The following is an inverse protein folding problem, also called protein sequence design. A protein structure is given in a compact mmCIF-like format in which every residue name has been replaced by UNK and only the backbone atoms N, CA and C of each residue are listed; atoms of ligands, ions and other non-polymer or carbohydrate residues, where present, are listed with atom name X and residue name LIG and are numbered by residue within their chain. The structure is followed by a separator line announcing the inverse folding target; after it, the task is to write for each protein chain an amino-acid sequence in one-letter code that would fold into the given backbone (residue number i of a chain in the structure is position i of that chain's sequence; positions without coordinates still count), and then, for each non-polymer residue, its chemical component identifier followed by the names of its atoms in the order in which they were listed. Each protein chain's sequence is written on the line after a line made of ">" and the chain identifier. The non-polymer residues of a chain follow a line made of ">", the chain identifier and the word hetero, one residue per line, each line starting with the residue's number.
data_IF_954640056722
#
_entry.id   IF_954640056722
#
_cell.length_a   1.000
_cell.length_b   1.000
_cell.length_c   1.000
_cell.angle_alpha   90.00
_cell.angle_beta   90.00
_cell.angle_gamma   90.00
#
_symmetry.space_group_name_H-M   'P 1'
#
loop_
_entity.id
_entity.type
_entity.pdbx_description
1 polymer ?
2 water ?
#
# COMPACT_ATOMS: atom_id res chain seq x y z
N UNK A 1 6.48 41.04 20.53
CA UNK A 1 7.33 41.62 19.45
C UNK A 1 8.19 40.55 18.76
N UNK A 2 8.74 39.62 19.53
CA UNK A 2 9.58 38.54 19.01
C UNK A 2 8.84 37.21 18.81
N UNK A 3 9.24 36.46 17.79
CA UNK A 3 8.58 35.21 17.46
C UNK A 3 9.61 34.20 16.93
N UNK A 4 9.96 33.22 17.76
CA UNK A 4 10.84 32.14 17.32
C UNK A 4 10.09 31.16 16.41
N UNK A 5 10.73 30.71 15.33
CA UNK A 5 10.12 29.70 14.47
C UNK A 5 10.49 28.28 14.86
N UNK A 6 9.49 27.44 15.00
CA UNK A 6 9.72 25.99 15.00
C UNK A 6 8.86 25.35 13.90
N UNK A 7 9.52 24.55 13.08
CA UNK A 7 8.91 23.91 11.93
C UNK A 7 7.93 22.82 12.39
N UNK A 8 7.00 22.49 11.53
CA UNK A 8 6.14 21.35 11.74
C UNK A 8 7.02 20.10 11.85
N UNK A 9 6.88 19.36 12.94
CA UNK A 9 7.69 18.18 13.11
C UNK A 9 7.20 17.01 12.26
N UNK A 10 8.10 16.06 12.05
CA UNK A 10 7.83 14.84 11.29
C UNK A 10 7.99 13.65 12.24
N UNK A 11 7.03 12.72 12.18
CA UNK A 11 7.00 11.52 13.01
C UNK A 11 6.69 10.36 12.07
N UNK A 12 6.98 9.15 12.52
CA UNK A 12 6.69 7.95 11.75
C UNK A 12 6.03 6.86 12.54
N UNK A 13 5.28 6.04 11.82
CA UNK A 13 4.67 4.83 12.36
C UNK A 13 5.07 3.72 11.41
N UNK A 14 5.67 2.67 11.93
CA UNK A 14 5.92 1.47 11.12
C UNK A 14 4.75 0.51 11.36
N UNK A 15 4.23 -0.07 10.28
CA UNK A 15 3.02 -0.88 10.31
C UNK A 15 3.40 -2.33 9.98
N UNK A 16 2.94 -3.25 10.82
CA UNK A 16 3.07 -4.68 10.56
C UNK A 16 1.70 -5.29 10.72
N UNK A 17 1.38 -6.28 9.88
CA UNK A 17 0.10 -6.94 9.97
C UNK A 17 0.42 -8.40 10.25
N UNK A 18 0.04 -8.89 11.43
CA UNK A 18 0.44 -10.24 11.87
C UNK A 18 1.98 -10.48 11.90
N UNK A 19 2.71 -9.45 12.31
CA UNK A 19 4.18 -9.40 12.38
C UNK A 19 4.85 -9.31 11.01
N UNK A 20 4.05 -9.25 9.94
CA UNK A 20 4.57 -9.02 8.60
C UNK A 20 4.69 -7.51 8.35
N UNK A 21 5.91 -7.03 8.15
CA UNK A 21 6.09 -5.60 7.88
C UNK A 21 5.41 -5.20 6.59
N UNK A 22 4.75 -4.04 6.61
CA UNK A 22 4.08 -3.50 5.43
C UNK A 22 4.92 -2.31 4.96
N UNK A 23 5.17 -1.40 5.88
CA UNK A 23 5.95 -0.20 5.55
C UNK A 23 5.75 0.93 6.53
N UNK A 24 6.41 2.04 6.23
CA UNK A 24 6.44 3.22 7.09
C UNK A 24 5.49 4.34 6.62
N UNK A 25 4.76 4.92 7.57
CA UNK A 25 3.96 6.14 7.37
C UNK A 25 4.71 7.30 8.05
N UNK A 26 4.91 8.38 7.32
CA UNK A 26 5.54 9.58 7.86
C UNK A 26 4.50 10.67 7.82
N UNK A 27 4.24 11.28 8.98
CA UNK A 27 3.25 12.34 9.14
C UNK A 27 3.89 13.65 9.54
N UNK A 28 3.34 14.72 8.98
CA UNK A 28 3.75 16.09 9.30
C UNK A 28 2.69 16.63 10.22
N UNK A 29 3.06 17.22 11.34
CA UNK A 29 2.11 17.67 12.37
C UNK A 29 2.03 19.20 12.39
N UNK A 30 0.83 19.73 12.55
CA UNK A 30 0.52 21.16 12.39
C UNK A 30 0.71 21.89 13.72
N UNK A 31 1.96 22.19 14.04
CA UNK A 31 2.32 22.68 15.36
C UNK A 31 1.68 24.04 15.63
N UNK A 32 1.68 24.91 14.63
CA UNK A 32 1.09 26.26 14.77
C UNK A 32 -0.40 26.22 15.09
N UNK A 33 -1.14 25.45 14.31
CA UNK A 33 -2.61 25.45 14.40
C UNK A 33 -3.18 24.56 15.49
N UNK A 34 -2.39 23.58 15.92
CA UNK A 34 -2.84 22.61 16.92
C UNK A 34 -1.67 22.24 17.84
N UNK A 35 -1.29 23.18 18.70
CA UNK A 35 -0.03 22.93 19.41
C UNK A 35 -0.11 21.88 20.53
N UNK A 36 -1.18 21.85 21.30
CA UNK A 36 -1.35 20.82 22.35
C UNK A 36 -1.52 19.42 21.79
N UNK A 37 -2.21 19.36 20.65
CA UNK A 37 -2.51 18.10 19.96
C UNK A 37 -1.23 17.54 19.31
N UNK A 38 -0.49 18.43 18.68
CA UNK A 38 0.78 18.09 18.05
C UNK A 38 1.75 17.58 19.12
N UNK A 39 1.82 18.30 20.25
CA UNK A 39 2.73 17.89 21.32
C UNK A 39 2.40 16.49 21.85
N UNK A 40 1.11 16.22 22.04
CA UNK A 40 0.64 14.93 22.50
C UNK A 40 1.06 13.79 21.54
N UNK A 41 0.73 13.95 20.27
CA UNK A 41 1.05 12.92 19.27
C UNK A 41 2.56 12.71 19.09
N UNK A 42 3.29 13.81 19.01
CA UNK A 42 4.75 13.78 18.90
C UNK A 42 5.36 13.00 20.04
N UNK A 43 4.93 13.26 21.26
CA UNK A 43 5.49 12.59 22.43
C UNK A 43 5.06 11.13 22.60
N UNK A 44 3.86 10.79 22.14
CA UNK A 44 3.41 9.42 22.07
C UNK A 44 4.17 8.64 21.00
N UNK A 45 4.59 9.27 19.92
CA UNK A 45 5.50 8.59 18.98
C UNK A 45 6.90 8.43 19.58
N UNK A 46 7.37 9.47 20.24
CA UNK A 46 8.75 9.48 20.74
C UNK A 46 8.91 8.53 21.93
N UNK A 47 7.85 8.39 22.72
CA UNK A 47 7.78 7.38 23.76
C UNK A 47 8.53 7.72 25.04
N UNK A 48 8.68 9.02 25.33
CA UNK A 48 9.54 9.46 26.46
C UNK A 48 8.81 10.09 27.64
N UNK A 49 7.47 10.05 27.63
CA UNK A 49 6.72 10.49 28.80
C UNK A 49 6.41 9.29 29.68
N UNK A 50 6.66 9.42 30.99
CA UNK A 50 6.40 8.30 31.90
C UNK A 50 4.90 8.04 32.05
N UNK A 51 4.55 6.76 32.10
CA UNK A 51 3.17 6.34 32.10
C UNK A 51 2.56 6.45 33.48
N UNK A 52 1.35 7.05 33.57
CA UNK A 52 0.58 7.08 34.79
C UNK A 52 -0.30 5.83 34.94
N UNK A 53 -0.18 4.90 33.99
CA UNK A 53 -0.98 3.68 33.97
C UNK A 53 -0.30 2.48 34.66
N UNK A 54 1.03 2.47 34.66
CA UNK A 54 1.86 1.38 35.22
C UNK A 54 3.29 1.88 35.51
N UNK A 55 3.86 1.42 36.62
CA UNK A 55 5.06 2.05 37.22
C UNK A 55 6.37 1.96 36.41
N UNK A 56 6.59 0.89 35.68
CA UNK A 56 7.88 0.71 34.97
C UNK A 56 7.72 0.91 33.45
N UNK A 57 7.12 2.03 33.07
CA UNK A 57 6.59 2.17 31.70
C UNK A 57 6.56 3.60 31.14
N UNK A 58 6.49 3.69 29.83
CA UNK A 58 6.35 4.99 29.17
C UNK A 58 5.11 4.94 28.31
N UNK A 59 4.54 6.10 28.02
CA UNK A 59 3.40 6.15 27.12
C UNK A 59 3.94 6.07 25.71
N UNK A 60 3.35 5.21 24.90
CA UNK A 60 3.81 5.14 23.52
C UNK A 60 2.79 4.48 22.62
N UNK A 61 2.86 4.78 21.33
CA UNK A 61 2.03 4.06 20.35
C UNK A 61 2.66 2.73 19.92
N UNK A 62 3.90 2.46 20.33
CA UNK A 62 4.54 1.20 19.94
C UNK A 62 3.77 0.01 20.46
N UNK A 63 3.43 -0.90 19.55
CA UNK A 63 2.61 -2.07 19.85
C UNK A 63 1.11 -1.89 19.82
N UNK A 64 0.65 -0.66 19.57
CA UNK A 64 -0.75 -0.34 19.54
C UNK A 64 -1.33 -0.76 18.20
N UNK A 65 -2.61 -1.12 18.23
CA UNK A 65 -3.33 -1.56 17.06
C UNK A 65 -4.26 -0.55 16.42
N UNK A 66 -4.50 -0.72 15.12
CA UNK A 66 -5.63 -0.09 14.44
C UNK A 66 -6.89 -0.93 14.72
N UNK A 67 -7.74 -0.40 15.59
CA UNK A 67 -8.92 -1.16 16.07
C UNK A 67 -10.21 -0.88 15.29
N UNK A 68 -10.19 0.10 14.41
CA UNK A 68 -11.34 0.41 13.56
C UNK A 68 -10.90 0.89 12.17
N UNK A 69 -11.39 0.17 11.17
CA UNK A 69 -11.08 0.47 9.77
C UNK A 69 -12.38 0.53 8.99
N UNK A 70 -12.61 1.68 8.36
CA UNK A 70 -13.79 1.91 7.53
C UNK A 70 -13.37 2.36 6.14
N UNK A 71 -13.44 1.42 5.20
CA UNK A 71 -13.07 1.72 3.83
C UNK A 71 -13.90 2.89 3.30
N UNK A 72 -13.24 3.80 2.58
CA UNK A 72 -13.81 5.05 2.06
C UNK A 72 -14.13 6.09 3.12
N UNK A 73 -13.47 6.01 4.27
CA UNK A 73 -13.71 6.94 5.37
C UNK A 73 -12.42 7.16 6.17
N UNK A 74 -12.02 6.20 6.98
CA UNK A 74 -10.85 6.39 7.84
C UNK A 74 -10.35 5.12 8.52
N UNK A 75 -9.13 5.20 9.04
CA UNK A 75 -8.55 4.18 9.89
C UNK A 75 -8.17 4.79 11.24
N UNK A 76 -8.46 4.06 12.30
CA UNK A 76 -8.40 4.56 13.67
C UNK A 76 -7.54 3.69 14.59
N UNK A 77 -6.72 4.34 15.41
CA UNK A 77 -5.84 3.67 16.36
C UNK A 77 -5.75 4.50 17.64
N UNK A 78 -4.91 4.05 18.55
CA UNK A 78 -4.47 4.82 19.71
C UNK A 78 -5.11 4.55 21.07
N UNK A 79 -5.83 3.43 21.23
CA UNK A 79 -6.27 3.01 22.59
C UNK A 79 -5.10 2.35 23.30
N UNK A 80 -4.31 3.18 23.95
CA UNK A 80 -3.09 2.71 24.62
C UNK A 80 -3.34 2.26 26.06
N UNK A 81 -4.60 2.36 26.48
CA UNK A 81 -5.06 1.83 27.78
C UNK A 81 -5.37 0.33 27.65
N UNK A 82 -6.16 -0.03 26.64
CA UNK A 82 -6.61 -1.42 26.45
C UNK A 82 -5.99 -2.10 25.25
N UNK A 83 -5.44 -1.33 24.33
CA UNK A 83 -5.30 -1.85 22.97
C UNK A 83 -3.93 -2.38 22.65
N UNK A 84 -3.08 -2.44 23.67
CA UNK A 84 -1.68 -2.69 23.46
C UNK A 84 -1.23 -3.96 24.19
N UNK A 85 -1.72 -4.19 25.41
CA UNK A 85 -1.41 -5.41 26.18
C UNK A 85 -2.32 -6.58 25.81
N UNK A 86 -2.39 -7.61 26.66
CA UNK A 86 -3.12 -8.84 26.33
C UNK A 86 -4.10 -9.28 27.41
N UNK A 87 -5.35 -9.45 27.00
CA UNK A 87 -6.38 -10.08 27.84
C UNK A 87 -6.81 -9.19 29.00
N UNK A 90 -9.04 -7.41 25.19
CA UNK A 90 -10.33 -7.42 25.84
C UNK A 90 -11.39 -7.02 24.86
N UNK A 91 -12.64 -7.22 25.23
CA UNK A 91 -13.74 -6.56 24.57
C UNK A 91 -13.64 -5.06 24.79
N UNK A 92 -12.65 -4.64 25.57
CA UNK A 92 -12.51 -3.27 25.93
C UNK A 92 -11.77 -2.42 24.90
N UNK A 93 -11.09 -3.03 23.96
CA UNK A 93 -10.29 -2.26 23.02
C UNK A 93 -11.12 -1.24 22.27
N UNK A 94 -10.69 0.00 22.28
CA UNK A 94 -11.47 1.06 21.69
C UNK A 94 -12.16 1.95 22.67
N UNK A 95 -12.25 1.50 23.91
CA UNK A 95 -12.93 2.26 24.93
C UNK A 95 -12.04 3.15 25.76
N UNK A 96 -10.74 3.00 25.58
CA UNK A 96 -9.75 3.69 26.40
C UNK A 96 -8.91 4.69 25.66
N UNK A 97 -8.24 5.54 26.41
CA UNK A 97 -7.16 6.37 25.89
C UNK A 97 -6.51 7.15 27.01
N UNK A 98 -5.35 7.71 26.71
CA UNK A 98 -4.51 8.39 27.69
C UNK A 98 -3.54 9.36 27.01
N UNK A 99 -3.72 10.65 27.25
CA UNK A 99 -2.83 11.65 26.73
C UNK A 99 -1.60 11.75 27.62
N UNK A 100 -0.62 12.52 27.14
CA UNK A 100 0.59 12.85 27.90
C UNK A 100 0.28 13.81 29.06
N UNK A 101 -0.92 14.40 29.07
CA UNK A 101 -1.30 15.30 30.18
C UNK A 101 -1.96 14.60 31.38
N UNK A 102 -2.17 13.28 31.30
CA UNK A 102 -2.83 12.52 32.36
C UNK A 102 -1.89 12.47 33.55
N UNK A 103 -2.44 12.43 34.77
CA UNK A 103 -1.61 12.12 35.94
C UNK A 103 -2.16 10.95 36.72
N UNK A 104 -1.29 10.41 37.57
CA UNK A 104 -1.60 9.18 38.27
C UNK A 104 -2.81 9.38 39.19
N UNK A 105 -2.96 10.59 39.75
CA UNK A 105 -4.12 10.94 40.61
C UNK A 105 -5.47 10.73 39.90
N UNK A 106 -5.59 11.21 38.67
CA UNK A 106 -6.80 10.98 37.88
C UNK A 106 -7.08 9.50 37.67
N UNK A 107 -6.04 8.72 37.39
CA UNK A 107 -6.21 7.30 37.07
C UNK A 107 -6.74 6.51 38.29
N UNK A 108 -6.23 6.85 39.48
CA UNK A 108 -6.65 6.21 40.73
C UNK A 108 -8.09 6.61 41.11
N UNK A 109 -8.35 7.92 41.15
CA UNK A 109 -9.63 8.44 41.66
C UNK A 109 -10.82 8.05 40.79
N UNK A 110 -10.75 8.29 39.48
CA UNK A 110 -11.85 7.89 38.59
C UNK A 110 -11.69 6.45 38.09
N UNK A 111 -12.23 5.53 38.91
CA UNK A 111 -12.37 4.09 38.58
C UNK A 111 -13.10 3.80 37.27
N UNK A 112 -14.27 4.39 37.12
CA UNK A 112 -15.21 4.05 36.04
C UNK A 112 -14.78 4.54 34.66
N UNK A 113 -13.93 5.56 34.62
CA UNK A 113 -13.47 6.15 33.36
C UNK A 113 -12.15 5.51 32.94
N UNK A 114 -11.99 5.34 31.64
CA UNK A 114 -10.77 4.77 31.07
C UNK A 114 -10.13 5.68 30.03
N UNK A 115 -10.57 6.94 30.03
CA UNK A 115 -10.03 7.97 29.16
C UNK A 115 -9.46 9.08 30.01
N UNK A 116 -8.13 9.15 30.04
CA UNK A 116 -7.41 9.99 30.98
C UNK A 116 -6.69 11.13 30.27
N UNK A 117 -6.60 12.28 30.93
CA UNK A 117 -5.87 13.42 30.39
C UNK A 117 -6.58 14.10 29.23
N UNK A 118 -7.91 14.04 29.21
CA UNK A 118 -8.65 14.66 28.11
C UNK A 118 -8.24 16.09 28.01
N UNK A 119 -8.06 16.54 26.78
CA UNK A 119 -7.66 17.91 26.55
C UNK A 119 -8.42 18.59 25.41
N UNK A 120 -8.16 19.87 25.22
CA UNK A 120 -9.02 20.71 24.39
C UNK A 120 -8.96 20.42 22.90
N UNK A 121 -10.08 20.64 22.23
CA UNK A 121 -10.13 20.70 20.78
C UNK A 121 -9.26 21.82 20.25
N UNK A 122 -8.66 21.57 19.08
CA UNK A 122 -7.93 22.61 18.36
C UNK A 122 -8.16 22.44 16.87
N UNK A 123 -8.10 23.56 16.14
CA UNK A 123 -8.15 23.53 14.68
C UNK A 123 -9.30 22.66 14.14
N UNK A 124 -10.53 22.98 14.53
CA UNK A 124 -11.70 22.17 14.14
C UNK A 124 -12.18 22.46 12.71
N UNK A 125 -11.40 22.04 11.71
CA UNK A 125 -11.70 22.37 10.31
C UNK A 125 -12.51 21.35 9.53
N UNK A 126 -12.36 21.38 8.21
CA UNK A 126 -13.09 20.48 7.31
C UNK A 126 -12.19 19.34 6.83
N UNK A 127 -12.78 18.15 6.68
CA UNK A 127 -12.11 16.97 6.18
C UNK A 127 -12.42 16.81 4.71
N UNK A 128 -11.51 17.40 3.93
CA UNK A 128 -11.65 17.48 2.48
C UNK A 128 -10.74 16.47 1.77
N UNK A 129 -9.45 16.54 2.04
CA UNK A 129 -8.46 15.68 1.38
C UNK A 129 -8.27 14.38 2.16
N UNK A 130 -8.00 13.29 1.44
CA UNK A 130 -7.58 12.09 2.17
C UNK A 130 -6.25 12.31 2.89
N UNK A 131 -5.96 11.42 3.85
CA UNK A 131 -4.70 11.39 4.57
C UNK A 131 -4.55 12.51 5.59
N UNK A 132 -5.69 13.00 6.07
CA UNK A 132 -5.71 14.00 7.14
C UNK A 132 -5.71 13.30 8.49
N UNK A 133 -4.86 13.76 9.41
CA UNK A 133 -4.87 13.26 10.78
C UNK A 133 -5.82 14.07 11.65
N UNK A 134 -6.73 13.36 12.31
CA UNK A 134 -7.64 13.94 13.29
C UNK A 134 -7.74 13.18 14.59
N UNK A 135 -8.14 13.87 15.66
CA UNK A 135 -8.38 13.23 16.94
C UNK A 135 -9.77 12.66 17.05
N UNK A 136 -9.81 11.44 17.56
CA UNK A 136 -11.06 10.78 17.86
C UNK A 136 -11.46 11.39 19.16
N UNK A 137 -12.73 11.45 19.47
CA UNK A 137 -12.98 11.97 20.79
C UNK A 137 -14.15 11.20 21.31
N UNK A 138 -14.72 11.63 22.43
CA UNK A 138 -15.79 10.87 23.03
C UNK A 138 -17.13 11.37 22.57
N UNK A 139 -17.14 12.25 21.57
CA UNK A 139 -18.40 12.71 21.01
C UNK A 139 -18.92 14.00 21.64
N UNK A 140 -18.09 14.64 22.47
CA UNK A 140 -18.38 15.97 22.99
C UNK A 140 -17.09 16.78 22.97
N UNK A 141 -17.20 18.11 23.09
CA UNK A 141 -16.04 18.98 23.05
C UNK A 141 -14.98 18.64 24.08
N UNK A 142 -13.73 18.84 23.67
CA UNK A 142 -12.58 18.75 24.55
C UNK A 142 -12.40 17.41 25.23
N UNK A 143 -12.62 16.36 24.46
CA UNK A 143 -12.45 15.00 24.96
C UNK A 143 -11.39 14.21 24.16
N UNK A 144 -10.30 14.89 23.83
CA UNK A 144 -9.17 14.32 23.14
C UNK A 144 -8.23 13.65 24.11
N UNK A 145 -7.77 12.46 23.77
CA UNK A 145 -6.77 11.81 24.61
C UNK A 145 -5.62 11.22 23.79
N UNK A 146 -5.74 9.96 23.38
CA UNK A 146 -4.71 9.33 22.53
C UNK A 146 -5.26 8.70 21.24
N UNK A 147 -6.58 8.52 21.12
CA UNK A 147 -7.13 7.89 19.92
C UNK A 147 -7.14 8.91 18.76
N UNK A 148 -6.77 8.43 17.58
CA UNK A 148 -6.68 9.28 16.41
C UNK A 148 -7.07 8.49 15.19
N UNK A 149 -7.30 9.22 14.09
CA UNK A 149 -7.59 8.57 12.80
C UNK A 149 -6.85 9.25 11.65
N UNK A 150 -6.71 8.50 10.56
CA UNK A 150 -6.20 9.03 9.32
C UNK A 150 -7.34 8.83 8.33
N UNK A 151 -7.80 9.91 7.73
CA UNK A 151 -8.86 9.79 6.74
C UNK A 151 -8.30 9.21 5.44
N UNK A 152 -9.19 8.56 4.71
CA UNK A 152 -8.87 7.92 3.44
C UNK A 152 -9.78 8.44 2.33
N UNK A 153 -10.54 9.50 2.63
CA UNK A 153 -11.55 10.03 1.72
C UNK A 153 -11.88 11.45 2.12
N UNK A 154 -12.86 12.07 1.47
CA UNK A 154 -13.45 13.29 2.02
C UNK A 154 -14.40 12.76 3.11
N UNK A 155 -14.51 13.48 4.21
CA UNK A 155 -15.36 13.07 5.33
C UNK A 155 -16.10 14.26 5.94
N UNK A 156 -16.99 14.89 5.16
CA UNK A 156 -17.65 16.12 5.61
C UNK A 156 -18.50 15.94 6.89
N UNK A 157 -18.97 14.72 7.17
CA UNK A 157 -19.75 14.48 8.39
C UNK A 157 -18.91 14.76 9.66
N UNK A 158 -17.58 14.68 9.54
CA UNK A 158 -16.65 15.02 10.66
C UNK A 158 -16.36 16.49 10.82
N UNK A 159 -16.79 17.33 9.87
CA UNK A 159 -16.45 18.75 9.89
C UNK A 159 -16.83 19.43 11.20
N UNK A 160 -15.88 20.19 11.74
CA UNK A 160 -16.07 20.95 12.98
C UNK A 160 -16.11 20.16 14.27
N UNK A 161 -15.92 18.85 14.20
CA UNK A 161 -16.07 17.99 15.37
C UNK A 161 -14.78 17.35 15.90
N UNK A 162 -13.72 17.38 15.10
CA UNK A 162 -12.49 16.66 15.43
C UNK A 162 -11.27 17.50 15.14
N UNK A 163 -10.33 17.55 16.07
CA UNK A 163 -9.14 18.38 15.89
C UNK A 163 -8.33 17.86 14.72
N UNK A 164 -7.99 18.74 13.79
CA UNK A 164 -7.14 18.40 12.64
C UNK A 164 -5.72 18.79 12.98
N UNK A 165 -4.81 17.83 13.00
CA UNK A 165 -3.47 18.11 13.50
C UNK A 165 -2.33 17.66 12.62
N UNK A 166 -2.64 17.17 11.43
CA UNK A 166 -1.56 16.72 10.56
C UNK A 166 -1.98 16.07 9.28
N UNK A 167 -0.98 15.64 8.51
CA UNK A 167 -1.22 14.97 7.24
C UNK A 167 -0.13 13.95 6.97
N UNK A 168 -0.50 12.92 6.21
CA UNK A 168 0.51 11.95 5.75
C UNK A 168 1.35 12.54 4.62
N UNK A 169 2.65 12.43 4.76
CA UNK A 169 3.59 12.87 3.74
C UNK A 169 4.22 11.72 2.95
N UNK A 170 4.64 10.68 3.65
CA UNK A 170 5.17 9.47 3.01
C UNK A 170 4.38 8.26 3.46
N UNK A 171 4.27 7.27 2.59
CA UNK A 171 3.57 6.05 2.94
C UNK A 171 2.05 6.09 2.85
N UNK A 172 1.52 6.95 1.99
CA UNK A 172 0.12 6.91 1.64
C UNK A 172 -0.34 5.53 1.19
N UNK A 173 0.49 4.79 0.47
CA UNK A 173 0.11 3.41 0.12
C UNK A 173 -0.06 2.44 1.30
N UNK A 174 0.64 2.69 2.40
CA UNK A 174 0.53 1.85 3.58
C UNK A 174 -0.81 2.13 4.25
N UNK A 175 -1.19 3.41 4.27
CA UNK A 175 -2.53 3.77 4.72
C UNK A 175 -3.60 3.03 3.90
N UNK A 176 -3.44 3.00 2.58
CA UNK A 176 -4.40 2.28 1.75
C UNK A 176 -4.40 0.78 2.01
N UNK A 177 -3.24 0.21 2.32
CA UNK A 177 -3.15 -1.21 2.66
C UNK A 177 -3.98 -1.55 3.91
N UNK A 178 -3.86 -0.71 4.95
CA UNK A 178 -4.65 -0.85 6.17
C UNK A 178 -6.15 -0.72 5.85
N UNK A 179 -6.48 0.30 5.05
CA UNK A 179 -7.87 0.65 4.69
C UNK A 179 -8.59 -0.51 4.04
N UNK A 180 -7.86 -1.32 3.28
CA UNK A 180 -8.41 -2.49 2.59
C UNK A 180 -8.44 -3.82 3.35
N UNK A 181 -8.06 -3.80 4.63
CA UNK A 181 -8.01 -5.02 5.46
C UNK A 181 -9.41 -5.50 5.68
N UNK A 182 -9.62 -6.81 5.69
CA UNK A 182 -10.96 -7.29 5.95
C UNK A 182 -11.34 -6.99 7.38
N UNK A 183 -12.59 -6.63 7.57
CA UNK A 183 -13.13 -6.32 8.89
C UNK A 183 -14.41 -7.07 9.18
N UNK A 184 -14.79 -7.14 10.45
CA UNK A 184 -16.17 -7.52 10.82
C UNK A 184 -17.16 -6.35 10.66
N UNK A 185 -18.41 -6.56 11.04
CA UNK A 185 -19.46 -5.56 10.82
C UNK A 185 -19.26 -4.29 11.65
N UNK A 186 -18.49 -4.41 12.72
CA UNK A 186 -18.09 -3.28 13.55
C UNK A 186 -16.77 -2.59 13.11
N UNK A 187 -16.20 -2.97 11.98
CA UNK A 187 -14.96 -2.32 11.49
C UNK A 187 -13.69 -2.80 12.20
N UNK A 188 -13.81 -3.83 13.01
CA UNK A 188 -12.63 -4.43 13.62
C UNK A 188 -11.89 -5.32 12.61
N UNK A 189 -10.60 -5.02 12.33
CA UNK A 189 -9.84 -5.88 11.40
C UNK A 189 -9.74 -7.35 11.85
N UNK A 190 -9.90 -8.27 10.90
CA UNK A 190 -9.66 -9.69 11.17
C UNK A 190 -8.22 -9.98 11.54
N UNK A 191 -7.27 -9.35 10.84
CA UNK A 191 -5.86 -9.49 11.11
C UNK A 191 -5.43 -8.46 12.16
N UNK A 192 -4.23 -8.69 12.70
CA UNK A 192 -3.71 -7.86 13.78
C UNK A 192 -2.83 -6.76 13.17
N UNK A 193 -3.43 -5.60 12.97
CA UNK A 193 -2.72 -4.44 12.36
C UNK A 193 -2.10 -3.58 13.44
N UNK A 194 -0.78 -3.54 13.49
CA UNK A 194 -0.05 -2.92 14.59
C UNK A 194 0.90 -1.84 14.13
N UNK A 195 1.03 -0.84 14.99
CA UNK A 195 2.10 0.11 14.90
C UNK A 195 3.28 -0.59 15.59
N UNK A 196 4.15 -1.22 14.80
CA UNK A 196 5.24 -2.06 15.36
C UNK A 196 6.40 -1.22 15.91
N UNK A 197 6.53 0.02 15.45
CA UNK A 197 7.45 0.99 16.02
C UNK A 197 7.01 2.39 15.61
N UNK A 198 7.59 3.40 16.24
CA UNK A 198 7.22 4.78 15.96
C UNK A 198 8.27 5.68 16.58
N UNK A 199 8.30 6.93 16.15
CA UNK A 199 9.32 7.86 16.62
C UNK A 199 9.32 9.12 15.86
N UNK A 200 10.31 9.94 16.20
CA UNK A 200 10.55 11.15 15.47
C UNK A 200 11.29 10.75 14.19
N UNK A 201 10.88 11.34 13.08
CA UNK A 201 11.44 11.03 11.75
C UNK A 201 12.32 12.13 11.16
N UNK A 202 13.40 11.71 10.51
CA UNK A 202 14.03 12.57 9.52
C UNK A 202 14.57 11.75 8.37
N UNK A 203 14.84 12.47 7.29
CA UNK A 203 14.98 11.88 5.97
C UNK A 203 16.07 10.82 5.84
N UNK A 204 17.13 10.90 6.64
CA UNK A 204 18.18 9.86 6.59
C UNK A 204 17.72 8.49 7.15
N UNK A 205 16.61 8.46 7.89
CA UNK A 205 16.03 7.19 8.35
C UNK A 205 15.34 6.38 7.27
N UNK A 206 14.94 7.03 6.19
CA UNK A 206 14.33 6.37 5.06
C UNK A 206 12.87 6.04 5.26
N UNK A 207 12.29 5.46 4.21
CA UNK A 207 10.85 5.17 4.16
C UNK A 207 10.73 3.74 3.63
N UNK A 208 10.85 2.75 4.52
CA UNK A 208 10.73 1.37 4.04
C UNK A 208 9.32 1.04 3.50
N UNK A 209 9.29 0.17 2.50
CA UNK A 209 8.02 -0.33 1.93
C UNK A 209 8.28 -1.76 1.47
N UNK A 210 7.40 -2.66 1.88
CA UNK A 210 7.59 -4.11 1.65
C UNK A 210 6.62 -4.73 0.64
N UNK A 211 5.45 -4.15 0.45
CA UNK A 211 4.43 -4.73 -0.43
C UNK A 211 4.29 -4.06 -1.79
N UNK A 212 5.20 -3.14 -2.07
CA UNK A 212 5.35 -2.50 -3.35
C UNK A 212 6.74 -1.87 -3.31
N UNK A 213 7.13 -1.16 -4.37
CA UNK A 213 8.46 -0.55 -4.46
C UNK A 213 8.38 0.97 -4.55
N UNK A 214 9.05 1.66 -3.64
CA UNK A 214 9.12 3.12 -3.73
C UNK A 214 10.51 3.61 -4.17
N UNK A 215 11.26 2.70 -4.78
CA UNK A 215 12.58 3.03 -5.33
C UNK A 215 12.40 4.08 -6.43
N UNK A 216 13.13 5.19 -6.29
CA UNK A 216 13.06 6.24 -7.28
C UNK A 216 13.97 6.01 -8.49
N UNK A 217 14.64 4.87 -8.55
CA UNK A 217 15.38 4.46 -9.76
C UNK A 217 14.62 4.72 -11.07
N UNK A 218 15.28 5.38 -12.01
CA UNK A 218 14.65 5.74 -13.26
C UNK A 218 13.76 6.97 -13.27
N UNK A 219 13.73 7.71 -12.17
CA UNK A 219 12.91 8.89 -12.04
C UNK A 219 11.49 8.59 -11.63
N UNK A 220 11.25 7.42 -11.01
CA UNK A 220 9.90 7.10 -10.56
C UNK A 220 9.57 7.82 -9.22
N UNK A 221 9.03 9.03 -9.38
CA UNK A 221 8.59 9.88 -8.29
C UNK A 221 7.11 9.72 -7.90
N UNK A 222 6.40 8.79 -8.55
CA UNK A 222 4.94 8.76 -8.54
C UNK A 222 4.43 7.90 -7.38
N UNK A 223 3.28 8.26 -6.85
CA UNK A 223 2.63 7.43 -5.84
C UNK A 223 2.28 6.04 -6.40
N UNK A 224 2.37 5.08 -5.50
CA UNK A 224 1.94 3.72 -5.81
C UNK A 224 0.53 3.68 -6.34
N UNK A 225 -0.39 4.31 -5.59
CA UNK A 225 -1.79 4.38 -6.02
C UNK A 225 -1.97 5.55 -6.98
N UNK A 226 -2.36 5.25 -8.22
CA UNK A 226 -2.35 6.33 -9.24
C UNK A 226 -3.30 7.49 -8.90
N UNK A 227 -4.44 7.19 -8.30
CA UNK A 227 -5.38 8.28 -7.96
C UNK A 227 -4.88 9.12 -6.80
N UNK A 228 -3.94 8.61 -6.03
CA UNK A 228 -3.33 9.38 -4.93
C UNK A 228 -2.11 10.21 -5.33
N UNK A 229 -1.63 10.07 -6.57
CA UNK A 229 -0.52 10.87 -7.06
C UNK A 229 -0.97 12.32 -7.23
N UNK A 230 -0.06 13.26 -7.04
CA UNK A 230 -0.45 14.66 -7.15
C UNK A 230 0.36 15.42 -8.23
N UNK A 231 1.04 14.69 -9.14
CA UNK A 231 1.95 15.32 -10.14
C UNK A 231 1.28 15.92 -11.38
N UNK A 232 0.06 15.49 -11.72
CA UNK A 232 -0.58 15.96 -12.95
C UNK A 232 -2.10 15.83 -12.81
N UNK A 233 -2.84 16.41 -13.75
CA UNK A 233 -4.29 16.48 -13.65
C UNK A 233 -4.93 15.21 -14.19
N UNK A 234 -6.14 14.90 -13.73
CA UNK A 234 -6.73 13.58 -14.07
C UNK A 234 -7.13 13.42 -15.53
N UNK A 235 -7.06 14.48 -16.33
CA UNK A 235 -7.27 14.35 -17.78
C UNK A 235 -6.08 14.84 -18.59
N UNK A 236 -4.91 14.90 -17.94
CA UNK A 236 -3.67 15.14 -18.63
C UNK A 236 -3.01 13.84 -19.10
N UNK A 237 -3.37 13.43 -20.32
CA UNK A 237 -3.08 12.10 -20.82
C UNK A 237 -1.63 11.98 -21.21
N UNK A 238 -1.04 13.08 -21.68
CA UNK A 238 0.38 13.12 -22.02
C UNK A 238 1.27 12.93 -20.81
N UNK A 239 0.96 13.64 -19.74
CA UNK A 239 1.72 13.45 -18.50
C UNK A 239 1.46 12.07 -17.86
N UNK A 240 0.23 11.55 -17.92
CA UNK A 240 -0.08 10.18 -17.45
C UNK A 240 0.70 9.12 -18.20
N UNK A 241 0.76 9.24 -19.54
CA UNK A 241 1.55 8.34 -20.37
C UNK A 241 3.03 8.42 -20.09
N UNK A 242 3.53 9.64 -19.84
CA UNK A 242 4.91 9.82 -19.45
C UNK A 242 5.17 9.08 -18.15
N UNK A 243 4.22 9.17 -17.22
CA UNK A 243 4.38 8.53 -15.92
C UNK A 243 4.45 7.02 -16.08
N UNK A 244 3.50 6.47 -16.81
CA UNK A 244 3.43 5.02 -17.02
C UNK A 244 4.71 4.49 -17.68
N UNK A 245 5.25 5.25 -18.65
CA UNK A 245 6.50 4.89 -19.29
C UNK A 245 7.68 4.94 -18.35
N UNK A 246 7.77 5.98 -17.51
CA UNK A 246 8.84 6.11 -16.54
C UNK A 246 8.81 4.91 -15.59
N UNK A 247 7.62 4.58 -15.13
CA UNK A 247 7.46 3.51 -14.15
C UNK A 247 7.87 2.16 -14.76
N UNK A 248 7.42 1.93 -16.00
CA UNK A 248 7.88 0.76 -16.79
C UNK A 248 9.39 0.70 -16.89
N UNK A 249 10.03 1.81 -17.25
CA UNK A 249 11.48 1.80 -17.38
C UNK A 249 12.21 1.56 -16.08
N UNK A 250 11.66 2.09 -14.98
CA UNK A 250 12.13 1.81 -13.62
C UNK A 250 12.16 0.30 -13.36
N UNK A 251 11.06 -0.37 -13.72
CA UNK A 251 10.96 -1.82 -13.63
C UNK A 251 12.05 -2.56 -14.40
N UNK A 252 12.30 -2.12 -15.62
CA UNK A 252 13.34 -2.73 -16.44
C UNK A 252 14.75 -2.52 -15.86
N UNK A 253 15.03 -1.34 -15.30
CA UNK A 253 16.31 -1.09 -14.62
C UNK A 253 16.48 -2.07 -13.47
N UNK A 254 15.39 -2.33 -12.76
CA UNK A 254 15.42 -3.25 -11.65
C UNK A 254 15.56 -4.68 -12.15
N UNK A 255 14.89 -5.01 -13.24
CA UNK A 255 14.98 -6.32 -13.81
C UNK A 255 16.43 -6.64 -14.22
N UNK A 256 17.09 -5.64 -14.80
CA UNK A 256 18.50 -5.81 -15.20
C UNK A 256 19.47 -6.06 -14.04
N UNK A 257 19.10 -5.62 -12.83
CA UNK A 257 19.86 -5.86 -11.61
C UNK A 257 19.48 -7.17 -10.92
N UNK A 258 18.59 -7.92 -11.55
CA UNK A 258 17.99 -9.16 -11.02
C UNK A 258 17.21 -8.94 -9.74
N UNK A 259 16.67 -7.72 -9.60
CA UNK A 259 15.79 -7.39 -8.48
C UNK A 259 14.37 -7.68 -8.98
N UNK A 260 14.03 -8.96 -9.04
CA UNK A 260 12.81 -9.34 -9.72
C UNK A 260 11.55 -8.96 -8.95
N UNK A 261 11.58 -9.02 -7.63
CA UNK A 261 10.36 -8.63 -6.89
C UNK A 261 10.05 -7.16 -7.09
N UNK A 262 11.06 -6.28 -7.00
CA UNK A 262 10.79 -4.85 -7.26
C UNK A 262 10.48 -4.51 -8.73
N UNK A 263 11.04 -5.26 -9.69
CA UNK A 263 10.68 -5.10 -11.09
C UNK A 263 9.21 -5.41 -11.29
N UNK A 264 8.79 -6.51 -10.65
CA UNK A 264 7.36 -6.89 -10.70
C UNK A 264 6.50 -5.76 -10.12
N UNK A 265 6.88 -5.25 -8.98
CA UNK A 265 6.11 -4.19 -8.34
C UNK A 265 5.99 -2.95 -9.24
N UNK A 266 7.09 -2.57 -9.89
CA UNK A 266 7.03 -1.46 -10.85
C UNK A 266 6.17 -1.74 -12.08
N UNK A 267 6.28 -2.93 -12.68
CA UNK A 267 5.44 -3.22 -13.84
C UNK A 267 3.95 -3.23 -13.50
N UNK A 268 3.60 -3.79 -12.34
CA UNK A 268 2.22 -3.78 -11.83
C UNK A 268 1.73 -2.34 -11.63
N UNK A 269 2.58 -1.50 -11.06
CA UNK A 269 2.24 -0.08 -10.86
C UNK A 269 2.01 0.67 -12.20
N UNK A 270 2.88 0.41 -13.18
CA UNK A 270 2.74 0.96 -14.53
C UNK A 270 1.39 0.54 -15.11
N UNK A 271 1.03 -0.75 -14.99
CA UNK A 271 -0.30 -1.24 -15.40
C UNK A 271 -1.43 -0.49 -14.72
N UNK A 272 -1.31 -0.28 -13.43
CA UNK A 272 -2.34 0.45 -12.71
C UNK A 272 -2.53 1.90 -13.21
N UNK A 273 -1.41 2.55 -13.54
CA UNK A 273 -1.44 3.91 -14.13
C UNK A 273 -2.12 3.88 -15.47
N UNK A 274 -1.78 2.87 -16.28
CA UNK A 274 -2.41 2.71 -17.59
C UNK A 274 -3.91 2.54 -17.45
N UNK A 275 -4.35 1.63 -16.59
CA UNK A 275 -5.76 1.35 -16.41
C UNK A 275 -6.53 2.55 -15.87
N UNK A 276 -5.88 3.34 -15.01
CA UNK A 276 -6.49 4.53 -14.42
C UNK A 276 -6.64 5.69 -15.43
N UNK A 277 -5.61 5.95 -16.22
CA UNK A 277 -5.56 7.20 -16.99
C UNK A 277 -5.77 7.06 -18.49
N UNK A 278 -5.92 5.84 -18.99
CA UNK A 278 -5.93 5.73 -20.44
C UNK A 278 -7.23 6.29 -21.04
N UNK A 279 -7.08 7.16 -22.05
CA UNK A 279 -8.25 7.77 -22.66
C UNK A 279 -8.92 6.86 -23.67
N UNK A 280 -10.22 7.02 -23.86
CA UNK A 280 -10.94 6.27 -24.87
C UNK A 280 -10.59 6.79 -26.28
N UNK A 281 -10.77 5.95 -27.32
CA UNK A 281 -10.36 6.32 -28.70
C UNK A 281 -10.87 7.68 -29.19
N UNK A 282 -12.14 7.96 -28.93
CA UNK A 282 -12.75 9.25 -29.30
C UNK A 282 -12.30 10.49 -28.48
N UNK A 283 -11.58 10.29 -27.37
CA UNK A 283 -11.16 11.40 -26.50
C UNK A 283 -9.75 11.86 -26.84
N UNK A 284 -8.89 10.89 -27.12
CA UNK A 284 -7.53 11.15 -27.53
C UNK A 284 -7.03 9.92 -28.31
N UNK A 285 -7.21 10.01 -29.62
CA UNK A 285 -6.91 8.92 -30.53
C UNK A 285 -5.49 8.38 -30.48
N UNK A 286 -4.51 9.26 -30.57
CA UNK A 286 -3.10 8.85 -30.69
C UNK A 286 -2.55 8.32 -29.37
N UNK A 287 -3.02 8.90 -28.26
CA UNK A 287 -2.60 8.44 -26.95
C UNK A 287 -3.30 7.17 -26.52
N UNK A 288 -4.56 6.98 -26.91
CA UNK A 288 -5.22 5.72 -26.65
C UNK A 288 -4.40 4.59 -27.27
N UNK A 289 -3.96 4.79 -28.50
CA UNK A 289 -3.11 3.80 -29.15
C UNK A 289 -1.81 3.60 -28.42
N UNK A 290 -1.22 4.69 -27.93
CA UNK A 290 0.06 4.57 -27.24
C UNK A 290 -0.06 3.84 -25.89
N UNK A 291 -1.18 4.06 -25.19
CA UNK A 291 -1.42 3.41 -23.88
C UNK A 291 -1.62 1.90 -24.10
N UNK A 292 -2.31 1.56 -25.19
CA UNK A 292 -2.59 0.17 -25.52
C UNK A 292 -1.33 -0.59 -25.85
N UNK A 293 -0.47 0.01 -26.66
CA UNK A 293 0.82 -0.58 -26.93
C UNK A 293 1.72 -0.80 -25.72
N UNK A 294 1.74 0.17 -24.82
CA UNK A 294 2.49 0.05 -23.57
C UNK A 294 1.88 -1.06 -22.69
N UNK A 295 0.56 -1.17 -22.66
CA UNK A 295 -0.13 -2.22 -21.88
C UNK A 295 0.29 -3.61 -22.38
N UNK A 296 0.37 -3.79 -23.70
CA UNK A 296 0.86 -5.07 -24.23
C UNK A 296 2.26 -5.37 -23.74
N UNK A 297 3.14 -4.38 -23.80
CA UNK A 297 4.50 -4.58 -23.33
C UNK A 297 4.54 -4.93 -21.85
N UNK A 298 3.69 -4.28 -21.07
CA UNK A 298 3.67 -4.50 -19.63
C UNK A 298 3.22 -5.93 -19.32
N UNK A 299 2.13 -6.39 -19.95
CA UNK A 299 1.68 -7.76 -19.74
C UNK A 299 2.79 -8.77 -20.10
N UNK A 300 3.49 -8.54 -21.20
CA UNK A 300 4.64 -9.42 -21.55
C UNK A 300 5.76 -9.41 -20.52
N UNK A 301 6.19 -8.24 -20.07
CA UNK A 301 7.17 -8.12 -18.99
C UNK A 301 6.73 -8.82 -17.73
N UNK A 302 5.47 -8.63 -17.36
CA UNK A 302 4.92 -9.27 -16.15
C UNK A 302 5.01 -10.80 -16.25
N UNK A 303 4.62 -11.35 -17.38
CA UNK A 303 4.65 -12.80 -17.57
C UNK A 303 6.07 -13.37 -17.41
N UNK A 304 7.08 -12.63 -17.87
CA UNK A 304 8.45 -13.06 -17.68
C UNK A 304 8.97 -12.92 -16.27
N UNK A 305 8.78 -11.76 -15.64
CA UNK A 305 9.38 -11.57 -14.32
C UNK A 305 8.71 -12.47 -13.26
N UNK A 306 7.43 -12.74 -13.44
CA UNK A 306 6.73 -13.57 -12.47
C UNK A 306 7.13 -15.05 -12.57
N UNK A 307 7.53 -15.46 -13.76
CA UNK A 307 8.14 -16.76 -13.96
C UNK A 307 9.42 -16.88 -13.15
N UNK A 308 10.26 -15.84 -13.19
CA UNK A 308 11.48 -15.81 -12.42
C UNK A 308 11.28 -15.87 -10.90
N UNK A 309 10.13 -15.40 -10.44
CA UNK A 309 9.75 -15.44 -9.03
C UNK A 309 8.98 -16.70 -8.65
N UNK A 310 8.86 -17.67 -9.54
CA UNK A 310 8.13 -18.95 -9.27
C UNK A 310 6.67 -18.66 -9.01
N UNK A 311 6.17 -17.60 -9.67
CA UNK A 311 4.77 -17.21 -9.56
C UNK A 311 4.35 -17.56 -10.97
N UNK A 312 3.78 -18.75 -11.10
CA UNK A 312 3.46 -19.31 -12.42
C UNK A 312 1.99 -19.00 -12.64
N UNK A 313 1.17 -19.07 -11.59
CA UNK A 313 -0.21 -18.66 -11.69
C UNK A 313 -0.37 -17.22 -12.14
N UNK A 314 0.38 -16.33 -11.50
CA UNK A 314 0.39 -14.92 -11.89
C UNK A 314 0.87 -14.71 -13.34
N UNK A 315 1.96 -15.37 -13.72
CA UNK A 315 2.52 -15.32 -15.09
C UNK A 315 1.49 -15.77 -16.12
N UNK A 316 0.81 -16.88 -15.82
CA UNK A 316 -0.27 -17.34 -16.69
C UNK A 316 -1.42 -16.31 -16.83
N UNK A 317 -1.83 -15.68 -15.73
CA UNK A 317 -2.86 -14.65 -15.75
C UNK A 317 -2.50 -13.51 -16.71
N UNK A 318 -1.31 -12.94 -16.54
CA UNK A 318 -0.94 -11.79 -17.34
C UNK A 318 -0.76 -12.14 -18.82
N UNK A 319 -0.16 -13.29 -19.13
CA UNK A 319 -0.08 -13.75 -20.52
C UNK A 319 -1.47 -13.90 -21.16
N UNK A 320 -2.43 -14.42 -20.39
CA UNK A 320 -3.82 -14.54 -20.83
C UNK A 320 -4.50 -13.18 -21.08
N UNK A 321 -4.27 -12.20 -20.20
CA UNK A 321 -4.76 -10.84 -20.45
C UNK A 321 -4.24 -10.32 -21.80
N UNK A 322 -2.96 -10.55 -22.10
CA UNK A 322 -2.35 -10.12 -23.35
C UNK A 322 -2.98 -10.83 -24.55
N UNK A 323 -3.09 -12.15 -24.48
CA UNK A 323 -3.68 -12.93 -25.60
C UNK A 323 -5.16 -12.59 -25.87
N UNK A 324 -5.86 -12.11 -24.85
CA UNK A 324 -7.26 -11.75 -24.99
C UNK A 324 -7.50 -10.36 -25.57
N UNK A 325 -6.45 -9.56 -25.69
CA UNK A 325 -6.53 -8.25 -26.34
C UNK A 325 -6.79 -8.43 -27.85
N UNK A 326 -7.42 -7.43 -28.45
CA UNK A 326 -7.67 -7.35 -29.89
C UNK A 326 -6.38 -6.92 -30.61
N UNK A 327 -6.12 -7.51 -31.78
CA UNK A 327 -5.07 -7.00 -32.68
C UNK A 327 -3.66 -6.98 -32.11
N UNK A 328 -3.33 -8.00 -31.34
CA UNK A 328 -2.00 -8.15 -30.82
C UNK A 328 -1.12 -8.59 -31.99
N UNK A 329 0.00 -7.88 -32.23
CA UNK A 329 0.93 -8.33 -33.28
C UNK A 329 1.42 -9.76 -33.08
N UNK A 330 1.67 -10.46 -34.19
CA UNK A 330 2.04 -11.87 -34.10
C UNK A 330 3.28 -12.12 -33.26
N UNK A 331 4.30 -11.27 -33.37
CA UNK A 331 5.53 -11.47 -32.59
C UNK A 331 5.23 -11.37 -31.08
N UNK A 332 4.32 -10.48 -30.70
CA UNK A 332 3.93 -10.35 -29.28
C UNK A 332 3.11 -11.55 -28.79
N UNK A 333 2.20 -12.01 -29.64
CA UNK A 333 1.41 -13.23 -29.40
C UNK A 333 2.35 -14.41 -29.16
N UNK A 334 3.37 -14.54 -30.00
CA UNK A 334 4.31 -15.64 -29.86
C UNK A 334 5.06 -15.59 -28.55
N UNK A 335 5.49 -14.39 -28.14
CA UNK A 335 6.08 -14.26 -26.82
C UNK A 335 5.15 -14.66 -25.66
N UNK A 336 3.86 -14.29 -25.76
CA UNK A 336 2.88 -14.60 -24.73
C UNK A 336 2.68 -16.11 -24.66
N UNK A 337 2.50 -16.76 -25.82
CA UNK A 337 2.33 -18.23 -25.85
C UNK A 337 3.56 -18.95 -25.28
N UNK A 338 4.75 -18.49 -25.63
CA UNK A 338 5.97 -19.11 -25.13
C UNK A 338 6.06 -18.98 -23.63
N UNK A 339 5.79 -17.79 -23.12
CA UNK A 339 5.91 -17.58 -21.69
C UNK A 339 4.81 -18.27 -20.88
N UNK A 340 3.58 -18.27 -21.40
CA UNK A 340 2.51 -19.02 -20.79
C UNK A 340 2.82 -20.52 -20.82
N UNK A 341 3.31 -21.01 -21.96
CA UNK A 341 3.77 -22.40 -22.05
C UNK A 341 4.83 -22.77 -21.05
N UNK A 342 5.83 -21.91 -20.86
CA UNK A 342 6.86 -22.15 -19.90
C UNK A 342 6.30 -22.32 -18.48
N UNK A 343 5.34 -21.47 -18.14
CA UNK A 343 4.69 -21.55 -16.83
C UNK A 343 3.85 -22.84 -16.68
N UNK A 344 3.07 -23.19 -17.68
CA UNK A 344 2.33 -24.46 -17.60
C UNK A 344 3.30 -25.65 -17.45
N UNK A 345 4.45 -25.56 -18.12
CA UNK A 345 5.44 -26.64 -18.08
C UNK A 345 6.00 -26.81 -16.69
N UNK A 346 6.34 -25.71 -16.03
CA UNK A 346 6.77 -25.77 -14.64
C UNK A 346 5.71 -26.37 -13.72
N UNK A 347 4.45 -26.14 -14.02
CA UNK A 347 3.35 -26.69 -13.22
C UNK A 347 3.00 -28.14 -13.62
N UNK A 348 3.75 -28.69 -14.56
CA UNK A 348 3.55 -30.04 -15.10
C UNK A 348 2.18 -30.20 -15.75
N UNK A 349 1.70 -29.10 -16.35
CA UNK A 349 0.51 -29.09 -17.17
C UNK A 349 0.93 -29.30 -18.62
N UNK A 350 1.21 -30.55 -18.96
CA UNK A 350 1.91 -30.88 -20.20
C UNK A 350 1.08 -30.63 -21.44
N UNK A 351 -0.22 -31.00 -21.40
CA UNK A 351 -1.11 -30.74 -22.54
C UNK A 351 -1.25 -29.27 -22.81
N UNK A 352 -1.39 -28.49 -21.75
CA UNK A 352 -1.54 -27.04 -21.90
C UNK A 352 -0.27 -26.39 -22.46
N UNK A 353 0.86 -26.83 -21.94
CA UNK A 353 2.16 -26.30 -22.36
C UNK A 353 2.39 -26.62 -23.84
N UNK A 354 2.11 -27.87 -24.22
CA UNK A 354 2.27 -28.26 -25.60
C UNK A 354 1.45 -27.41 -26.56
N UNK A 355 0.18 -27.17 -26.23
CA UNK A 355 -0.68 -26.39 -27.11
C UNK A 355 -0.21 -24.93 -27.27
N UNK A 356 0.21 -24.31 -26.18
CA UNK A 356 0.79 -22.96 -26.25
C UNK A 356 2.06 -22.93 -27.12
N UNK A 357 2.92 -23.93 -26.96
CA UNK A 357 4.18 -23.98 -27.70
C UNK A 357 3.91 -24.20 -29.19
N UNK A 358 2.88 -24.98 -29.50
CA UNK A 358 2.39 -25.11 -30.89
C UNK A 358 1.83 -23.81 -31.46
N UNK A 359 1.08 -23.05 -30.68
CA UNK A 359 0.61 -21.74 -31.14
C UNK A 359 1.78 -20.77 -31.29
N UNK A 360 2.78 -20.89 -30.41
CA UNK A 360 3.98 -20.08 -30.52
C UNK A 360 4.60 -20.29 -31.91
N UNK A 361 4.78 -21.53 -32.30
CA UNK A 361 5.29 -21.81 -33.64
C UNK A 361 4.46 -21.23 -34.79
N UNK A 362 3.14 -21.43 -34.74
CA UNK A 362 2.27 -20.89 -35.80
C UNK A 362 2.50 -19.40 -35.95
N UNK A 363 2.63 -18.71 -34.82
CA UNK A 363 2.77 -17.24 -34.79
C UNK A 363 4.15 -16.68 -35.07
N UNK A 364 5.19 -17.49 -34.88
CA UNK A 364 6.54 -17.09 -35.27
C UNK A 364 7.32 -18.33 -35.72
N UNK A 365 7.11 -18.79 -36.98
CA UNK A 365 7.76 -20.06 -37.34
C UNK A 365 9.28 -20.04 -37.59
N UNK A 366 9.91 -18.87 -37.53
CA UNK A 366 11.37 -18.78 -37.51
C UNK A 366 11.83 -18.72 -36.04
N UNK A 367 11.39 -19.68 -35.24
CA UNK A 367 11.38 -19.57 -33.77
C UNK A 367 12.65 -20.07 -33.05
N UNK A 368 13.41 -20.95 -33.69
CA UNK A 368 14.73 -21.37 -33.19
C UNK A 368 14.86 -22.34 -32.00
N UNK A 369 14.25 -21.98 -30.89
CA UNK A 369 14.28 -22.78 -29.65
C UNK A 369 13.00 -23.64 -29.54
N UNK A 370 11.98 -23.30 -30.34
CA UNK A 370 10.61 -23.77 -30.13
C UNK A 370 10.39 -25.23 -30.61
N UNK A 371 10.91 -25.56 -31.79
CA UNK A 371 10.77 -26.93 -32.27
C UNK A 371 11.37 -27.90 -31.26
N UNK A 372 12.53 -27.59 -30.69
CA UNK A 372 13.11 -28.47 -29.65
C UNK A 372 12.24 -28.53 -28.39
N UNK A 373 11.53 -27.45 -28.10
CA UNK A 373 10.72 -27.39 -26.89
C UNK A 373 9.49 -28.31 -27.01
N UNK A 374 8.87 -28.28 -28.18
CA UNK A 374 7.74 -29.14 -28.51
C UNK A 374 8.19 -30.60 -28.40
N UNK A 375 9.43 -30.88 -28.83
CA UNK A 375 9.97 -32.25 -28.75
C UNK A 375 10.18 -32.68 -27.30
N UNK A 376 10.70 -31.76 -26.51
CA UNK A 376 10.92 -32.01 -25.10
C UNK A 376 9.60 -32.35 -24.39
N UNK A 377 8.56 -31.55 -24.63
CA UNK A 377 7.26 -31.79 -24.01
C UNK A 377 6.63 -33.10 -24.50
N UNK A 378 6.72 -33.35 -25.80
CA UNK A 378 6.24 -34.63 -26.39
C UNK A 378 6.89 -35.82 -25.68
N UNK A 379 8.17 -35.71 -25.34
CA UNK A 379 8.85 -36.79 -24.60
C UNK A 379 8.36 -36.95 -23.17
N UNK A 380 8.06 -35.84 -22.51
CA UNK A 380 7.59 -35.90 -21.14
C UNK A 380 6.22 -36.57 -21.10
N UNK A 381 5.41 -36.30 -22.11
CA UNK A 381 4.07 -36.89 -22.21
C UNK A 381 4.18 -38.41 -22.44
N UNK A 382 5.17 -38.81 -23.23
CA UNK A 382 5.43 -40.23 -23.46
C UNK A 382 5.96 -40.92 -22.20
N UNK A 383 6.87 -40.25 -21.49
CA UNK A 383 7.37 -40.76 -20.20
C UNK A 383 6.23 -40.95 -19.22
N UNK A 384 5.31 -40.00 -19.20
CA UNK A 384 4.12 -40.13 -18.38
C UNK A 384 3.20 -41.30 -18.72
N UNK A 385 2.98 -41.51 -20.01
CA UNK A 385 2.22 -42.68 -20.40
C UNK A 385 2.90 -43.99 -20.01
N UNK A 386 4.23 -44.05 -20.06
CA UNK A 386 4.96 -45.24 -19.56
C UNK A 386 4.81 -45.45 -18.06
N UNK A 387 4.88 -44.38 -17.27
CA UNK A 387 4.66 -44.52 -15.83
C UNK A 387 3.28 -45.09 -15.58
N UNK A 388 2.29 -44.52 -16.27
CA UNK A 388 0.92 -44.99 -16.17
C UNK A 388 0.83 -46.48 -16.50
N UNK A 389 1.39 -46.88 -17.64
CA UNK A 389 1.34 -48.28 -18.09
C UNK A 389 2.00 -49.23 -17.08
N UNK A 390 3.14 -48.85 -16.50
CA UNK A 390 3.79 -49.68 -15.47
C UNK A 390 3.02 -49.67 -14.15
#
# INVERSE_FOLDING_TARGET
>A
HHHMMIQDPLVYLDISIDKKPIGRIVCKLFREKAPKTTENFYKLCAGDVKSPLKDQQYLSYKGNGFHRVVKNFMIQAGDIVFGTQKDSSSSSVGKGGCSIYADKEEVKTDDESFCYGNFEDENLGEFVEPFTLGMANLGSPNTNNSQFFITTYAAPHLNGKHSIFGQVVHGKSVVRTIENCRVDSDGVPESDVRISDCGVWEKTMGVPLYNASNDQIGGDVYEEYPDDDTHFGDDDFGKALEAANIIKESGTLLFKKKDYSNAFFKYRKSLNYINEYMPEPDVDKERNIQFINLKMKIYLNLSLVLFNLERYDDAIMYATYLLEMDNVPNRDQAKAYYRRGNSYLKKKRLDEALQDYIFCKEKNPDDEVIEQRIEYVNRLIEENKEKTRKNISKFFS
#
